data_IF_096223619967
#
_entry.id   IF_096223619967
#
_cell.length_a   1.000
_cell.length_b   1.000
_cell.length_c   1.000
_cell.angle_alpha   90.00
_cell.angle_beta   90.00
_cell.angle_gamma   90.00
#
_symmetry.space_group_name_H-M   'P 1'
#
loop_
_entity.id
_entity.type
_entity.pdbx_description
1 polymer ?
#
# COMPACT_ATOMS: atom_id res chain seq x y z
N UNK A 1 10.58 -11.58 -11.86
CA UNK A 1 10.06 -10.56 -12.26
C UNK A 1 8.52 -11.15 -12.55
N UNK A 2 8.09 -11.59 -13.13
CA UNK A 2 6.77 -12.28 -13.31
C UNK A 2 5.94 -12.64 -11.66
N UNK A 3 7.04 -13.46 -10.97
CA UNK A 3 6.62 -13.26 -9.68
C UNK A 3 6.21 -12.53 -9.01
N UNK A 4 7.04 -11.47 -9.06
CA UNK A 4 7.31 -9.99 -8.29
C UNK A 4 5.60 -9.05 -8.79
N UNK A 5 5.61 -9.30 -9.93
CA UNK A 5 4.81 -8.26 -10.53
C UNK A 5 3.40 -9.35 -10.08
N UNK A 6 3.11 -10.52 -10.48
CA UNK A 6 1.99 -10.90 -9.36
C UNK A 6 1.84 -10.87 -8.45
N UNK A 7 2.13 -10.95 -7.08
CA UNK A 7 2.52 -10.26 -5.77
C UNK A 7 2.08 -8.86 -6.09
N UNK A 8 2.75 -8.11 -6.37
CA UNK A 8 1.92 -6.86 -5.99
C UNK A 8 0.33 -6.47 -6.86
N UNK A 9 0.21 -7.08 -8.02
CA UNK A 9 -0.85 -7.08 -8.41
C UNK A 9 -2.37 -7.69 -7.48
N UNK A 10 -1.02 -9.01 -7.10
CA UNK A 10 -2.32 -9.51 -5.87
C UNK A 10 -2.29 -8.56 -4.76
N UNK A 11 -1.55 -7.68 -4.44
CA UNK A 11 -1.48 -6.91 -3.39
C UNK A 11 -2.83 -5.62 -3.74
N UNK A 12 -2.92 -5.36 -4.98
CA UNK A 12 -3.71 -4.05 -5.37
C UNK A 12 -5.35 -5.09 -5.72
N UNK A 13 -5.45 -5.96 -5.82
CA UNK A 13 -6.29 -6.86 -6.11
C UNK A 13 -7.85 -6.18 -5.71
N UNK A 14 -8.00 -5.72 -4.72
CA UNK A 14 -8.98 -4.90 -3.83
C UNK A 14 -9.09 -3.08 -4.16
N UNK A 15 -10.67 -2.98 -4.62
CA UNK A 15 -10.66 -1.03 -5.06
C UNK A 15 -9.78 -0.25 -3.36
N UNK A 16 -10.18 -0.77 -2.35
CA UNK A 16 -9.76 -0.43 -1.11
C UNK A 16 -8.28 0.09 -0.93
N UNK A 17 -7.80 -1.32 -1.42
CA UNK A 17 -6.05 -1.08 -1.19
C UNK A 17 -5.62 0.04 -2.00
N UNK A 18 -5.64 0.06 -3.55
CA UNK A 18 -6.12 0.85 -4.55
C UNK A 18 -5.40 2.30 -3.43
N UNK A 19 -7.37 2.61 -3.42
CA UNK A 19 -7.43 4.02 -2.65
C UNK A 19 -6.50 4.11 -1.35
N UNK A 20 -6.02 3.03 -0.66
CA UNK A 20 -4.86 3.39 0.41
C UNK A 20 -3.75 3.65 -0.43
N UNK A 21 -3.08 2.90 -1.23
CA UNK A 21 -1.68 2.94 -1.82
C UNK A 21 -2.24 4.78 -2.95
N UNK A 22 -2.93 5.03 -3.53
CA UNK A 22 -2.91 6.26 -3.96
C UNK A 22 -2.73 7.71 -2.93
N UNK A 23 -3.95 6.82 -1.94
CA UNK A 23 -3.48 8.14 -0.64
C UNK A 23 -2.36 8.11 -0.34
N UNK A 24 -1.34 7.38 0.07
CA UNK A 24 0.21 7.10 0.89
C UNK A 24 1.06 7.80 -0.37
N UNK A 25 0.28 7.90 -1.63
CA UNK A 25 1.61 8.00 -2.63
C UNK A 25 1.41 9.41 -2.87
N UNK A 26 0.33 10.10 -1.80
CA UNK A 26 0.65 11.57 -2.16
C UNK A 26 1.29 12.41 -1.28
N UNK A 27 1.73 11.45 -0.30
CA UNK A 27 1.91 11.99 1.19
C UNK A 27 3.64 12.40 0.52
N UNK A 28 4.08 13.76 1.29
CA UNK A 28 5.36 13.63 1.62
C UNK A 28 6.47 12.63 2.40
N UNK A 29 5.72 12.55 3.42
CA UNK A 29 6.23 12.38 4.83
C UNK A 29 5.32 10.80 4.91
N UNK A 30 5.95 9.92 6.23
CA UNK A 30 5.09 8.99 6.07
C UNK A 30 3.27 9.09 7.11
N UNK A 31 2.57 8.60 6.71
CA UNK A 31 1.26 8.80 7.36
C UNK A 31 1.33 8.35 8.85
N UNK A 32 0.97 9.39 9.77
CA UNK A 32 0.96 8.96 10.95
C UNK A 32 -0.76 9.27 11.43
N UNK A 33 -1.52 8.12 11.95
CA UNK A 33 -3.13 8.69 12.22
C UNK A 33 -3.62 7.69 11.52
N UNK A 34 -5.14 7.57 11.97
CA UNK A 34 -6.09 6.98 11.07
C UNK A 34 -6.90 6.97 9.66
N UNK A 35 -6.32 6.43 9.18
CA UNK A 35 -6.70 6.30 7.63
C UNK A 35 -8.65 5.93 7.46
N UNK A 36 -9.40 5.67 8.37
CA UNK A 36 -10.41 5.15 8.62
C UNK A 36 -11.06 6.87 8.46
N UNK A 37 -10.80 7.60 9.26
CA UNK A 37 -11.30 9.07 8.98
C UNK A 37 -11.24 9.76 7.58
N UNK A 38 -10.11 8.89 6.77
CA UNK A 38 -9.91 9.61 4.83
C UNK A 38 -10.77 8.69 4.01
N UNK A 39 -11.02 7.45 5.04
CA UNK A 39 -11.54 6.31 4.07
C UNK A 39 -12.70 5.63 4.20
N UNK A 40 -13.55 5.58 3.51
CA UNK A 40 -15.07 4.91 4.17
C UNK A 40 -14.93 3.24 4.37
N UNK A 41 -14.03 2.55 5.05
CA UNK A 41 -13.88 1.74 5.25
C UNK A 41 -13.57 1.06 6.66
N UNK A 42 -14.56 -0.04 7.26
CA UNK A 42 -14.10 -0.26 8.81
C UNK A 42 -12.53 -0.24 8.94
N UNK A 43 -12.14 0.03 10.29
CA UNK A 43 -10.85 0.08 10.67
C UNK A 43 -10.23 -1.74 10.58
N UNK A 44 -11.12 -2.65 11.08
CA UNK A 44 -10.49 -3.61 11.20
C UNK A 44 -10.27 -4.16 9.62
N UNK A 45 -11.00 -3.52 8.74
CA UNK A 45 -10.58 -3.80 7.09
C UNK A 45 -9.29 -3.31 6.60
N UNK A 46 -9.72 -2.08 7.05
CA UNK A 46 -8.05 -0.84 6.79
C UNK A 46 -6.83 -1.97 7.37
N UNK A 47 -7.21 -2.08 8.68
CA UNK A 47 -5.83 -3.12 9.32
C UNK A 47 -5.38 -3.96 8.01
N UNK A 48 -6.14 -4.79 7.63
CA UNK A 48 -6.10 -6.16 7.11
C UNK A 48 -5.57 -5.36 5.69
N UNK A 49 -6.02 -4.37 4.56
CA UNK A 49 -5.28 -4.48 4.02
C UNK A 49 -3.77 -3.53 3.78
N UNK A 50 -3.96 -2.86 4.85
CA UNK A 50 -2.33 -2.40 5.24
C UNK A 50 -1.47 -3.66 5.48
N UNK A 51 -1.64 -4.52 5.98
CA UNK A 51 -1.24 -5.46 6.16
C UNK A 51 -0.50 -6.48 5.05
N UNK A 52 -1.67 -6.31 3.81
CA UNK A 52 -1.47 -7.17 2.88
C UNK A 52 -0.75 -6.24 2.17
N UNK A 53 -0.62 -4.79 1.42
CA UNK A 53 0.25 -4.03 0.83
C UNK A 53 1.47 -4.22 1.78
N UNK A 54 1.56 -4.44 3.04
CA UNK A 54 3.44 -4.18 3.65
C UNK A 54 3.71 -5.56 3.45
N UNK A 55 2.94 -6.52 3.49
CA UNK A 55 3.53 -8.23 3.47
C UNK A 55 4.07 -8.39 1.70
N UNK A 56 3.67 -7.12 0.67
CA UNK A 56 3.76 -7.63 -0.54
C UNK A 56 4.96 -6.62 -0.68
N UNK A 57 5.11 -5.43 0.38
CA UNK A 57 6.98 -4.36 0.20
C UNK A 57 6.38 -3.11 -0.54
N UNK A 58 5.12 -2.86 -0.89
CA UNK A 58 4.68 -1.87 -1.18
C UNK A 58 4.58 -0.88 -0.53
N UNK A 59 4.09 -0.85 0.72
CA UNK A 59 4.65 -0.05 2.03
C UNK A 59 4.99 -0.39 3.03
N UNK A 60 5.87 0.17 3.78
CA UNK A 60 5.89 -0.05 4.92
C UNK A 60 6.19 0.47 6.36
N UNK A 61 6.50 0.03 7.97
CA UNK A 61 5.94 1.27 8.95
C UNK A 61 5.60 -0.22 9.92
N UNK A 62 5.18 0.86 10.95
CA UNK A 62 4.38 -0.02 11.78
C UNK A 62 3.13 0.37 12.33
N UNK A 63 2.14 -0.76 12.34
CA UNK A 63 0.72 -1.16 11.89
C UNK A 63 -0.17 -1.42 13.51
N UNK A 64 0.62 -1.88 14.38
CA UNK A 64 0.03 -1.97 15.73
C UNK A 64 -0.27 -0.64 16.75
N UNK A 65 -1.11 -1.05 17.21
CA UNK A 65 -1.63 0.04 17.77
C UNK A 65 -0.72 0.14 19.40
N UNK A 66 -0.61 1.12 19.92
CA UNK A 66 -1.12 2.76 19.40
C UNK A 66 -0.05 3.09 18.37
N UNK A 67 1.05 2.30 18.20
CA UNK A 67 2.24 3.30 17.01
C UNK A 67 1.90 2.76 15.41
N UNK A 68 0.66 3.91 15.06
CA UNK A 68 0.57 3.54 13.34
C UNK A 68 1.15 4.56 12.80
N UNK A 69 2.30 3.87 11.97
CA UNK A 69 2.72 4.76 10.99
C UNK A 69 3.26 4.27 9.71
N UNK A 70 2.78 4.38 8.61
CA UNK A 70 3.65 4.04 7.52
C UNK A 70 3.68 4.64 6.39
N UNK A 71 4.18 4.46 5.48
CA UNK A 71 4.34 5.09 4.68
C UNK A 71 5.41 4.05 3.01
N UNK A 72 5.22 4.58 2.02
CA UNK A 72 5.21 4.45 1.26
C UNK A 72 6.43 3.49 0.85
N UNK A 73 7.03 2.16 0.27
CA UNK A 73 8.40 1.97 0.72
C UNK A 73 8.47 2.36 -0.95
N UNK A 74 9.94 3.45 -1.52
CA UNK A 74 9.89 4.45 -2.81
C UNK A 74 10.60 3.36 -3.50
N UNK A 75 11.38 2.42 -3.07
CA UNK A 75 12.02 1.11 -3.85
C UNK A 75 11.18 0.22 -4.63
N UNK A 76 10.53 -0.40 -3.81
CA UNK A 76 9.49 -1.56 -3.88
C UNK A 76 8.67 -0.64 -5.07
N UNK A 77 7.58 0.59 -4.37
CA UNK A 77 6.57 1.27 -5.33
C UNK A 77 7.90 1.58 -6.72
N UNK A 78 8.31 2.59 -6.97
CA UNK A 78 8.68 2.58 -8.56
C UNK A 78 9.27 2.08 -8.97
N UNK A 79 10.02 0.36 -8.55
CA UNK A 79 9.75 -0.68 -8.59
C UNK A 79 8.65 -1.32 -10.05
N UNK A 80 7.46 -1.05 -8.81
CA UNK A 80 6.34 -2.16 -9.34
C UNK A 80 5.43 -0.85 -10.30
N UNK A 81 5.63 0.24 -10.26
CA UNK A 81 5.13 1.15 -11.44
C UNK A 81 6.22 0.58 -12.76
N UNK A 82 7.38 0.76 -12.93
CA UNK A 82 8.45 0.07 -13.94
C UNK A 82 7.80 -0.73 -14.13
N UNK A 83 7.52 -1.65 -13.40
CA UNK A 83 7.16 -3.34 -14.62
C UNK A 83 5.74 -3.49 -14.88
N UNK A 84 4.88 -2.57 -14.02
CA UNK A 84 3.53 -2.37 -14.68
C UNK A 84 3.39 -1.89 -15.75
N UNK A 85 4.31 -0.63 -16.10
CA UNK A 85 4.26 0.05 -17.54
C UNK A 85 4.66 -1.12 -18.95
N UNK A 86 6.00 -1.66 -18.56
CA UNK A 86 6.25 -2.55 -19.22
C UNK A 86 5.41 -3.48 -19.67
N UNK A 87 4.75 -4.33 -18.78
CA UNK A 87 3.59 -5.39 -19.17
C UNK A 87 2.92 -4.65 -19.94
N UNK A 88 2.32 -3.30 -20.13
CA UNK A 88 1.31 -2.97 -21.14
C UNK A 88 1.66 -2.15 -21.95
N UNK A 89 3.09 -2.65 -22.75
CA UNK A 89 3.63 -2.57 -23.61
C UNK A 89 2.46 -2.32 -25.06
#
# INVERSE_FOLDING_TARGET
RDVVVARFAKALSHPARVAILRLLAKQTACYCGDLVQELPIAQATVSQHLKELKDAGLIEGEITPPKVRYCINRVNYDMAKLYFDNLFI
#
